data_IF_130935960851
#
_entry.id   IF_130935960851
#
_cell.length_a   1.000
_cell.length_b   1.000
_cell.length_c   1.000
_cell.angle_alpha   90.00
_cell.angle_beta   90.00
_cell.angle_gamma   90.00
#
_symmetry.space_group_name_H-M   'P 1'
#
loop_
_entity.id
_entity.type
_entity.pdbx_description
1 polymer ?
#
# COMPACT_ATOMS: atom_id res chain seq x y z
N UNK A 1 -11.70 -21.54 13.89
CA UNK A 1 -11.66 -19.98 14.26
C UNK A 1 -10.14 -20.02 14.64
N UNK A 2 -9.14 -20.24 15.74
CA UNK A 2 -7.97 -19.99 15.22
C UNK A 2 -6.98 -19.92 14.59
N UNK A 3 -7.09 -21.16 13.73
CA UNK A 3 -6.47 -21.46 12.33
C UNK A 3 -6.94 -20.66 11.52
N UNK A 4 -7.60 -20.14 11.15
CA UNK A 4 -7.98 -19.09 10.12
C UNK A 4 -7.61 -17.65 10.66
N UNK A 5 -6.91 -17.37 11.55
CA UNK A 5 -6.70 -15.76 13.00
C UNK A 5 -5.32 -16.50 12.58
N UNK A 6 -4.85 -17.40 12.49
CA UNK A 6 -3.22 -17.75 12.48
C UNK A 6 -2.75 -17.57 10.90
N UNK A 7 -3.44 -18.52 10.07
CA UNK A 7 -3.34 -18.15 8.05
C UNK A 7 -3.52 -16.27 8.44
N UNK A 8 -4.40 -15.70 8.47
CA UNK A 8 -4.37 -14.38 8.53
C UNK A 8 -3.02 -13.48 8.93
N UNK A 9 -2.96 -14.10 10.30
CA UNK A 9 -1.68 -13.08 10.66
C UNK A 9 -0.34 -13.66 9.93
N UNK A 10 -0.21 -14.92 9.47
CA UNK A 10 1.21 -14.85 8.86
C UNK A 10 1.15 -14.53 7.62
N UNK A 11 -0.10 -14.60 6.97
CA UNK A 11 -0.07 -13.89 5.21
C UNK A 11 -0.01 -12.56 5.91
N UNK A 12 -0.31 -11.84 6.96
CA UNK A 12 -0.34 -10.30 7.22
C UNK A 12 1.44 -9.90 7.16
N UNK A 13 1.64 -11.21 8.23
CA UNK A 13 3.24 -10.44 8.32
C UNK A 13 4.24 -10.65 7.32
N UNK A 14 3.90 -11.40 6.21
CA UNK A 14 4.61 -12.10 5.52
C UNK A 14 4.33 -10.89 4.22
N UNK A 15 3.17 -10.18 4.15
CA UNK A 15 3.32 -8.85 3.37
C UNK A 15 3.92 -8.00 4.05
N UNK A 16 3.64 -7.49 5.20
CA UNK A 16 4.39 -6.12 5.89
C UNK A 16 6.21 -6.88 5.61
N UNK A 17 7.04 -8.19 5.78
CA UNK A 17 8.31 -8.52 5.51
C UNK A 17 8.70 -8.13 4.01
N UNK A 18 7.80 -8.08 2.93
CA UNK A 18 7.55 -7.73 1.61
C UNK A 18 7.77 -6.44 1.26
N UNK A 19 7.32 -5.68 1.97
CA UNK A 19 6.73 -4.33 2.18
C UNK A 19 8.08 -3.89 2.16
N UNK A 20 8.71 -4.05 3.40
CA UNK A 20 9.92 -3.80 4.29
C UNK A 20 10.93 -4.04 3.44
N UNK A 21 11.12 -5.40 2.74
CA UNK A 21 12.73 -5.88 1.61
C UNK A 21 12.09 -4.53 0.64
N UNK A 22 11.16 -4.50 -0.17
CA UNK A 22 11.15 -3.34 -0.82
C UNK A 22 11.53 -2.07 -0.62
N UNK A 23 11.05 -1.57 0.35
CA UNK A 23 11.77 -0.15 0.80
C UNK A 23 13.04 -0.30 1.27
N UNK A 24 13.46 -0.81 1.85
CA UNK A 24 14.90 -1.28 2.30
C UNK A 24 15.40 -1.11 1.39
N UNK A 25 15.68 -2.48 0.52
CA UNK A 25 16.33 -2.97 -0.96
C UNK A 25 16.05 -1.36 -2.05
N UNK A 26 14.85 -0.26 -2.02
CA UNK A 26 14.66 0.68 -2.67
C UNK A 26 16.04 1.81 -2.20
N UNK A 27 15.79 1.91 -0.87
CA UNK A 27 16.87 2.86 0.37
C UNK A 27 18.36 2.18 0.06
N UNK A 28 18.55 1.13 -0.40
CA UNK A 28 19.95 1.14 -0.01
C UNK A 28 20.54 0.73 -1.97
N UNK A 29 20.10 0.84 -2.75
CA UNK A 29 20.00 0.66 -3.85
C UNK A 29 19.81 1.64 -4.98
N UNK A 30 18.79 2.58 -4.20
CA UNK A 30 18.44 3.64 -5.00
C UNK A 30 18.97 4.90 -4.68
N UNK A 31 19.79 4.66 -6.58
CA UNK A 31 20.57 6.17 -6.54
C UNK A 31 19.36 7.12 -7.37
N UNK A 32 19.81 8.33 -6.87
CA UNK A 32 18.19 9.32 -7.18
C UNK A 32 18.44 9.78 -8.50
N UNK A 33 19.49 9.46 -9.09
CA UNK A 33 19.98 9.64 -10.73
C UNK A 33 18.69 8.49 -11.61
N UNK A 34 17.82 7.65 -10.98
CA UNK A 34 17.43 7.21 -11.50
C UNK A 34 15.55 7.25 -11.73
N UNK A 35 15.66 8.64 -10.93
CA UNK A 35 13.98 9.52 -10.70
C UNK A 35 13.91 9.98 -11.92
N UNK A 36 15.50 10.77 -12.36
CA UNK A 36 15.57 11.91 -13.31
C UNK A 36 15.94 11.96 -14.64
N UNK A 37 16.14 10.51 -15.56
CA UNK A 37 16.26 10.29 -16.51
C UNK A 37 15.80 9.31 -16.98
N UNK A 38 14.92 8.91 -18.00
CA UNK A 38 14.61 10.04 -19.02
C UNK A 38 13.12 10.70 -19.18
N UNK A 39 12.36 10.03 -18.57
CA UNK A 39 11.12 10.50 -18.32
C UNK A 39 10.28 11.40 -17.24
N UNK A 40 11.30 11.27 -16.36
CA UNK A 40 10.85 12.11 -14.92
C UNK A 40 10.07 10.91 -14.07
N UNK A 41 9.14 11.59 -13.23
CA UNK A 41 8.40 10.68 -12.45
C UNK A 41 6.53 10.37 -13.02
N UNK A 42 6.75 11.07 -13.64
CA UNK A 42 5.63 11.14 -14.73
C UNK A 42 5.67 10.54 -16.30
N UNK A 43 5.77 9.75 -16.59
CA UNK A 43 6.23 9.61 -17.82
C UNK A 43 5.03 8.75 -18.90
N UNK A 44 3.63 8.72 -18.14
CA UNK A 44 2.43 8.53 -19.17
C UNK A 44 1.48 10.03 -19.16
N UNK A 45 1.44 10.81 -18.31
CA UNK A 45 0.84 12.06 -18.01
C UNK A 45 -0.39 11.46 -17.02
N UNK A 46 -1.29 12.62 -17.04
CA UNK A 46 -2.50 12.60 -16.31
C UNK A 46 -3.23 11.15 -16.78
N UNK A 47 -3.06 11.05 -17.75
CA UNK A 47 -3.89 9.40 -18.21
C UNK A 47 -2.94 8.53 -16.90
N UNK A 48 -2.02 8.07 -17.27
CA UNK A 48 -1.33 6.72 -16.08
C UNK A 48 -1.48 7.30 -14.94
N UNK A 49 -1.82 8.55 -14.89
CA UNK A 49 -2.17 8.68 -13.19
C UNK A 49 -3.75 8.17 -12.97
N UNK A 50 -4.71 8.68 -13.91
CA UNK A 50 -6.27 8.08 -13.46
C UNK A 50 -5.79 6.43 -13.35
N UNK A 51 -5.50 5.88 -14.69
CA UNK A 51 -5.19 4.31 -14.59
C UNK A 51 -4.80 3.51 -13.39
N UNK A 52 -3.83 4.09 -12.47
CA UNK A 52 -3.03 3.85 -11.28
C UNK A 52 -4.48 4.27 -9.89
N UNK A 53 -4.70 5.35 -10.26
CA UNK A 53 -5.80 6.09 -9.51
C UNK A 53 -7.33 4.31 -9.46
N UNK A 54 -7.46 4.46 -10.65
CA UNK A 54 -8.79 3.07 -11.10
C UNK A 54 -8.52 1.78 -10.36
N UNK A 55 -6.80 1.57 -9.99
CA UNK A 55 -6.47 -0.11 -9.66
C UNK A 55 -6.72 0.16 -8.28
N UNK A 56 -6.09 1.14 -7.89
CA UNK A 56 -6.00 1.49 -6.15
C UNK A 56 -7.58 1.88 -5.13
N UNK A 57 -8.70 2.44 -6.38
CA UNK A 57 -9.86 2.73 -6.06
C UNK A 57 -10.60 1.10 -6.07
N UNK A 58 -10.05 -0.26 -7.02
CA UNK A 58 -10.99 -1.38 -6.62
C UNK A 58 -10.23 -2.08 -5.72
N UNK A 59 -9.01 -2.11 -5.17
CA UNK A 59 -8.40 -3.15 -3.89
C UNK A 59 -9.61 -2.09 -2.57
N UNK A 60 -10.01 -0.78 -2.44
CA UNK A 60 -10.60 -0.76 -1.75
C UNK A 60 -12.19 -1.55 -1.29
N UNK A 61 -12.91 -2.23 -2.87
CA UNK A 61 -13.66 -2.80 -2.44
C UNK A 61 -14.09 -3.71 -1.71
N UNK A 62 -13.26 -4.59 -0.72
CA UNK A 62 -13.34 -5.36 0.28
C UNK A 62 -13.63 -4.64 1.15
N UNK A 63 -13.65 -3.66 1.35
CA UNK A 63 -14.19 -3.22 2.97
C UNK A 63 -15.34 -3.04 3.36
N UNK A 64 -16.12 -4.03 2.98
CA UNK A 64 -17.18 -4.31 3.90
C UNK A 64 -17.39 -5.84 4.78
N UNK A 65 -15.82 -6.29 4.50
CA UNK A 65 -15.32 -7.15 5.28
C UNK A 65 -15.29 -6.91 7.01
N UNK A 66 -14.79 -5.52 7.22
CA UNK A 66 -14.02 -5.14 8.31
C UNK A 66 -15.52 -4.40 9.12
N UNK A 67 -16.38 -4.17 8.68
CA UNK A 67 -17.52 -3.82 9.15
C UNK A 67 -18.43 -5.02 9.99
N UNK A 68 -18.24 -6.24 9.44
CA UNK A 68 -18.53 -7.42 10.41
C UNK A 68 -18.05 -6.90 11.60
N UNK A 69 -16.37 -6.93 11.61
CA UNK A 69 -15.63 -6.63 13.11
C UNK A 69 -16.19 -5.87 13.80
N UNK A 70 -17.13 -5.19 13.55
CA UNK A 70 -17.63 -3.70 14.07
C UNK A 70 -18.61 -4.18 16.09
N UNK A 71 -19.35 -5.82 15.85
CA UNK A 71 -19.94 -6.51 16.46
C UNK A 71 -18.80 -6.65 18.11
N UNK A 72 -17.60 -6.71 17.64
CA UNK A 72 -16.71 -6.57 19.24
C UNK A 72 -16.40 -5.58 19.54
N UNK A 73 -16.80 -4.53 18.88
CA UNK A 73 -15.99 -2.68 19.20
C UNK A 73 -16.82 -1.93 20.56
N UNK A 74 -16.38 -2.17 21.46
CA UNK A 74 -17.43 -1.45 22.77
C UNK A 74 -18.03 0.00 22.39
N UNK A 75 -17.37 1.20 21.54
CA UNK A 75 -18.27 2.23 21.00
C UNK A 75 -18.18 2.18 19.79
N UNK A 76 -18.82 1.42 18.66
CA UNK A 76 -19.11 1.42 17.43
C UNK A 76 -18.84 2.50 16.46
N UNK A 77 -19.89 3.98 16.59
CA UNK A 77 -20.12 4.99 15.86
C UNK A 77 -19.02 6.18 15.75
N UNK A 78 -17.91 5.82 16.61
CA UNK A 78 -16.93 6.89 16.64
C UNK A 78 -15.61 5.72 16.42
N UNK A 79 -15.09 4.26 16.65
CA UNK A 79 -13.83 3.79 16.74
C UNK A 79 -13.87 3.31 15.37
N UNK A 80 -15.03 2.88 14.68
CA UNK A 80 -14.90 1.96 13.24
C UNK A 80 -14.34 3.16 12.17
N UNK A 81 -15.48 3.99 12.03
CA UNK A 81 -14.85 4.88 11.33
C UNK A 81 -13.02 5.51 11.20
N UNK A 82 -13.06 6.02 12.48
CA UNK A 82 -11.53 6.52 12.88
C UNK A 82 -10.53 5.55 12.53
N UNK A 83 -10.58 4.35 13.19
CA UNK A 83 -9.85 3.15 12.99
C UNK A 83 -9.48 2.60 11.82
N UNK A 84 -10.75 2.63 10.55
CA UNK A 84 -10.72 2.55 8.95
C UNK A 84 -9.82 3.51 8.45
N UNK A 85 -10.50 4.86 8.48
CA UNK A 85 -9.99 6.12 8.26
C UNK A 85 -8.15 6.04 8.56
N UNK A 86 -7.92 5.51 9.92
CA UNK A 86 -5.98 5.58 10.28
C UNK A 86 -5.44 4.50 9.58
N UNK A 87 -6.29 3.23 9.48
CA UNK A 87 -5.77 1.86 8.65
C UNK A 87 -5.55 2.38 7.65
N UNK A 88 -6.49 3.10 6.37
CA UNK A 88 -6.24 2.94 5.21
C UNK A 88 -5.17 4.37 5.30
N UNK A 89 -5.20 5.62 6.20
CA UNK A 89 -3.99 6.24 5.59
C UNK A 89 -2.91 5.81 5.32
N UNK A 90 -3.03 4.89 6.89
CA UNK A 90 -1.35 4.46 7.24
C UNK A 90 -0.94 3.58 5.80
N UNK A 91 -1.54 2.54 5.06
CA UNK A 91 -1.49 1.71 4.40
C UNK A 91 -1.15 2.49 2.86
N UNK A 92 -2.18 3.57 2.78
CA UNK A 92 -1.77 4.55 1.65
C UNK A 92 -0.03 5.63 1.48
N UNK A 93 0.60 5.95 2.82
CA UNK A 93 1.87 6.03 3.39
C UNK A 93 2.28 4.87 2.64
N UNK A 94 2.45 4.07 3.16
CA UNK A 94 3.41 2.67 3.07
C UNK A 94 3.75 2.58 1.64
N UNK A 95 2.17 2.36 0.83
CA UNK A 95 2.46 2.28 -0.54
C UNK A 95 3.09 2.96 -1.24
N UNK A 96 2.68 4.35 -0.87
CA UNK A 96 3.52 5.31 -1.69
C UNK A 96 5.04 5.57 -1.31
N UNK A 97 5.04 5.09 -0.37
CA UNK A 97 6.92 5.00 0.49
C UNK A 97 7.69 3.58 -0.30
N UNK A 98 6.42 2.72 -0.52
CA UNK A 98 7.13 1.62 -1.90
C UNK A 98 7.23 1.70 -3.04
N UNK A 99 6.12 2.99 -3.88
CA UNK A 99 6.05 3.39 -5.30
C UNK A 99 7.24 3.97 -5.57
N UNK A 100 7.68 4.96 -4.88
CA UNK A 100 9.10 5.69 -4.64
C UNK A 100 10.09 4.91 -4.85
N UNK A 101 9.85 3.75 -3.63
CA UNK A 101 11.64 2.82 -3.83
C UNK A 101 11.61 1.76 -4.59
N UNK A 102 10.93 1.63 -5.60
CA UNK A 102 10.52 0.66 -6.78
C UNK A 102 11.19 1.59 -7.74
N UNK A 103 10.17 3.25 -7.86
CA UNK A 103 10.97 3.77 -9.13
C UNK A 103 12.33 4.04 -8.67
N UNK A 104 12.98 4.54 -7.54
CA UNK A 104 14.05 4.67 -7.45
C UNK A 104 15.28 3.56 -7.70
N UNK A 105 14.78 1.98 -7.66
CA UNK A 105 15.38 1.11 -7.55
C UNK A 105 15.50 0.33 -9.27
N UNK A 106 14.52 0.46 -10.39
CA UNK A 106 14.25 0.26 -11.60
C UNK A 106 14.82 1.04 -12.51
N UNK A 107 15.68 1.48 -13.38
CA UNK A 107 15.48 2.27 -14.48
C UNK A 107 14.36 2.03 -15.30
N UNK A 108 13.50 3.42 -16.11
CA UNK A 108 12.52 2.97 -17.01
C UNK A 108 12.85 3.23 -17.95
N UNK A 109 13.95 1.93 -18.64
CA UNK A 109 14.47 1.59 -19.47
C UNK A 109 14.31 0.43 -20.04
N UNK A 110 13.19 -0.31 -20.36
CA UNK A 110 12.16 -0.54 -21.22
C UNK A 110 11.03 -0.36 -21.06
#
# INVERSE_FOLDING_TARGET
TKESSMLNLVMTIFHLLFFGLIIVGGFYSGSVRNLTRPKGLAPFGARGVFDGAALVYFSYLGYDSVSTMAEEIKNPPLTLPLGIAGSVAIVSFLYCLMSLALSLMVPYNE
#
